data_IF_560213466263
#
_entry.id   IF_560213466263
#
_cell.length_a   1.000
_cell.length_b   1.000
_cell.length_c   1.000
_cell.angle_alpha   90.00
_cell.angle_beta   90.00
_cell.angle_gamma   90.00
#
_symmetry.space_group_name_H-M   'P 1'
#
loop_
_entity.id
_entity.type
_entity.pdbx_description
1 polymer ?
#
# COMPACT_ATOMS: atom_id res chain seq x y z
N UNK A 1 14.28 2.36 11.77
CA UNK A 1 13.33 3.19 11.13
C UNK A 1 11.65 2.71 12.15
N UNK A 2 10.95 1.62 11.54
CA UNK A 2 9.99 0.66 12.40
C UNK A 2 10.22 0.52 13.71
N UNK A 3 11.23 -0.45 13.84
CA UNK A 3 11.61 -0.18 15.30
C UNK A 3 12.13 0.59 16.03
N UNK A 4 12.80 1.98 15.70
CA UNK A 4 12.49 2.71 16.40
C UNK A 4 11.81 3.97 16.20
N UNK A 5 10.30 3.41 16.45
CA UNK A 5 9.26 4.28 16.25
C UNK A 5 9.76 5.69 15.34
N UNK A 6 10.23 5.42 14.30
CA UNK A 6 10.48 6.90 13.79
C UNK A 6 9.43 7.47 12.56
N UNK A 7 8.91 8.67 12.56
CA UNK A 7 8.20 8.98 11.26
C UNK A 7 8.59 9.75 10.48
N UNK A 8 8.80 9.04 9.10
CA UNK A 8 9.28 9.62 7.64
C UNK A 8 8.81 10.76 7.27
N UNK A 9 7.86 11.83 8.31
CA UNK A 9 6.97 13.08 7.82
C UNK A 9 8.31 14.18 7.36
N UNK A 10 8.26 14.00 6.18
CA UNK A 10 8.58 16.07 6.12
C UNK A 10 8.37 16.97 5.08
N UNK A 11 8.76 18.24 5.12
CA UNK A 11 8.23 18.84 3.88
C UNK A 11 8.38 18.84 2.71
N UNK A 12 7.76 19.49 2.25
CA UNK A 12 7.61 18.64 0.67
C UNK A 12 9.25 18.77 -0.13
N UNK A 13 9.66 17.97 -1.15
CA UNK A 13 10.97 18.41 -1.51
C UNK A 13 11.04 19.14 -2.43
N UNK A 14 12.08 20.49 -2.50
CA UNK A 14 11.74 21.18 -3.50
C UNK A 14 12.34 21.33 -4.86
N UNK A 15 12.11 19.95 -5.34
CA UNK A 15 12.24 19.13 -6.71
C UNK A 15 11.20 18.60 -6.95
N UNK A 16 9.98 18.56 -6.20
CA UNK A 16 9.14 18.34 -6.80
C UNK A 16 8.20 19.67 -7.51
N UNK A 17 7.05 19.87 -6.84
CA UNK A 17 5.88 21.35 -6.95
C UNK A 17 6.64 22.84 -5.86
N UNK A 18 6.29 23.76 -6.30
CA UNK A 18 6.17 24.96 -5.03
C UNK A 18 5.04 24.94 -4.45
N UNK A 19 4.87 24.05 -3.16
CA UNK A 19 3.78 23.77 -2.22
C UNK A 19 3.50 25.22 -1.76
N UNK A 20 3.87 26.24 -1.92
CA UNK A 20 4.21 27.42 -1.07
C UNK A 20 2.62 28.42 -2.14
N UNK A 21 3.05 28.10 -3.23
CA UNK A 21 2.13 28.59 -4.54
C UNK A 21 0.21 28.15 -3.91
N UNK A 22 0.86 27.28 -3.37
CA UNK A 22 -0.85 26.09 -2.79
C UNK A 22 -1.46 26.13 -1.28
N UNK A 23 -0.71 26.58 -0.92
CA UNK A 23 -0.28 26.43 0.64
C UNK A 23 -1.57 27.85 1.65
N UNK A 24 -2.66 27.01 1.88
CA UNK A 24 -3.29 27.96 3.05
C UNK A 24 -3.83 27.33 3.93
N UNK A 25 -3.69 27.48 5.19
CA UNK A 25 -4.13 27.09 6.43
C UNK A 25 -5.27 26.91 6.67
N UNK A 26 -5.78 27.94 6.01
CA UNK A 26 -7.47 27.87 6.59
C UNK A 26 -8.31 27.09 5.76
N UNK A 27 -7.49 26.33 4.53
CA UNK A 27 -8.30 25.78 3.02
C UNK A 27 -9.43 26.58 2.97
N UNK A 28 -9.39 27.67 2.16
CA UNK A 28 -10.36 28.45 2.50
C UNK A 28 -11.08 28.63 0.82
N UNK A 29 -10.36 27.76 -0.42
CA UNK A 29 -10.46 27.71 -1.61
C UNK A 29 -10.24 26.42 -2.63
N UNK A 30 -10.82 25.94 -3.37
CA UNK A 30 -10.34 24.87 -3.89
C UNK A 30 -9.46 24.23 -4.00
N UNK A 31 -8.45 25.41 -4.66
CA UNK A 31 -7.11 25.59 -5.00
C UNK A 31 -6.05 25.44 -4.10
N UNK A 32 -6.03 25.16 -2.73
CA UNK A 32 -5.17 25.27 -1.32
C UNK A 32 -5.40 24.41 -0.65
N UNK A 33 -4.01 24.28 0.23
CA UNK A 33 -4.18 22.84 0.38
C UNK A 33 -3.81 23.26 2.03
N UNK A 34 -3.79 22.96 3.36
CA UNK A 34 -3.84 23.13 4.70
C UNK A 34 -2.80 22.28 5.26
N UNK A 35 -1.92 22.29 4.41
CA UNK A 35 -0.53 21.04 4.43
C UNK A 35 0.58 21.65 4.07
N UNK A 36 1.90 21.25 4.16
CA UNK A 36 3.19 21.36 3.79
C UNK A 36 4.24 20.44 3.64
N UNK A 37 3.45 19.01 3.84
CA UNK A 37 4.52 17.81 3.86
C UNK A 37 3.90 16.67 3.67
N UNK A 38 4.55 15.62 4.03
CA UNK A 38 4.28 14.18 3.25
C UNK A 38 5.32 13.29 3.94
N UNK A 39 5.26 12.06 3.17
CA UNK A 39 6.38 11.17 3.42
C UNK A 39 7.18 10.96 2.25
N UNK A 40 8.40 11.52 2.15
CA UNK A 40 9.14 11.23 0.26
C UNK A 40 10.50 10.34 0.58
N UNK A 41 10.50 9.74 -0.20
CA UNK A 41 11.43 8.81 -0.41
C UNK A 41 12.90 10.19 -0.42
N UNK A 42 13.72 9.87 -0.11
CA UNK A 42 15.07 10.53 0.10
C UNK A 42 16.16 10.51 -1.41
N UNK A 43 15.88 9.11 -2.10
CA UNK A 43 16.21 8.85 -3.77
C UNK A 43 15.92 9.81 -4.67
N UNK A 44 17.38 10.12 -5.77
CA UNK A 44 17.02 10.78 -6.66
C UNK A 44 15.52 9.74 -7.77
N UNK A 45 14.42 10.29 -7.70
CA UNK A 45 13.48 9.51 -8.42
C UNK A 45 13.63 9.86 -9.88
N UNK A 46 14.52 10.88 -10.33
CA UNK A 46 15.02 10.84 -11.78
C UNK A 46 16.05 9.45 -12.36
N UNK A 47 16.56 9.02 -11.22
CA UNK A 47 17.41 8.20 -11.73
C UNK A 47 17.16 6.48 -11.84
N UNK A 48 17.87 6.06 -13.08
CA UNK A 48 17.39 4.79 -13.19
C UNK A 48 18.26 4.03 -14.21
N UNK A 49 18.55 2.76 -13.92
CA UNK A 49 19.34 1.94 -15.13
C UNK A 49 18.87 1.78 -16.15
N UNK A 50 18.68 2.72 -17.54
CA UNK A 50 17.88 2.46 -18.29
C UNK A 50 18.50 1.25 -19.59
N UNK A 51 19.79 1.13 -19.55
CA UNK A 51 20.87 0.06 -19.97
C UNK A 51 20.68 -1.24 -19.30
N UNK A 52 20.45 -1.40 -18.23
CA UNK A 52 20.11 -2.94 -17.47
C UNK A 52 18.74 -3.38 -17.96
N UNK A 53 17.61 -2.40 -18.16
CA UNK A 53 16.38 -2.93 -17.86
C UNK A 53 16.02 -2.92 -19.69
N UNK A 54 16.83 -2.54 -20.38
CA UNK A 54 16.85 -2.85 -22.10
C UNK A 54 15.87 -1.54 -22.81
N UNK A 55 15.92 -0.19 -21.97
CA UNK A 55 15.54 0.96 -22.21
C UNK A 55 16.05 1.67 -22.79
N UNK A 56 15.62 2.60 -23.84
CA UNK A 56 16.38 3.60 -24.35
C UNK A 56 16.14 5.08 -23.65
N UNK A 57 17.05 5.93 -24.08
CA UNK A 57 16.86 7.22 -23.36
C UNK A 57 15.85 7.98 -23.13
N UNK A 58 15.04 7.85 -24.62
CA UNK A 58 14.28 8.69 -24.89
C UNK A 58 12.64 8.43 -24.81
N UNK A 59 12.89 6.62 -24.62
CA UNK A 59 11.69 6.06 -23.36
C UNK A 59 12.20 6.15 -22.22
N UNK A 60 12.69 6.42 -21.51
CA UNK A 60 13.12 6.01 -20.14
C UNK A 60 12.61 7.58 -19.84
N UNK A 61 13.10 9.01 -19.99
CA UNK A 61 12.27 10.45 -20.17
C UNK A 61 10.71 9.85 -20.42
N UNK A 62 10.14 9.30 -20.68
CA UNK A 62 8.89 9.51 -21.17
C UNK A 62 8.11 8.42 -19.96
N UNK A 63 8.97 7.77 -19.41
CA UNK A 63 8.23 6.85 -17.95
C UNK A 63 8.54 7.00 -17.28
N UNK A 64 7.19 7.35 -16.50
CA UNK A 64 6.20 7.40 -14.97
C UNK A 64 7.75 6.48 -13.92
N UNK A 65 7.81 7.67 -13.53
CA UNK A 65 9.04 7.06 -11.99
C UNK A 65 8.73 5.76 -11.56
N UNK A 66 7.46 5.98 -11.31
CA UNK A 66 6.53 4.28 -10.70
C UNK A 66 6.69 3.06 -11.94
N UNK A 67 6.97 3.18 -12.84
CA UNK A 67 7.13 1.75 -13.93
C UNK A 67 8.51 1.64 -13.40
N UNK A 68 9.29 2.67 -13.43
CA UNK A 68 11.12 2.50 -13.09
C UNK A 68 11.42 2.28 -12.08
N UNK A 69 10.78 2.64 -11.30
CA UNK A 69 11.00 2.03 -9.81
C UNK A 69 10.38 0.28 -9.14
N UNK A 70 9.42 0.56 -10.04
CA UNK A 70 8.88 -1.22 -9.83
C UNK A 70 9.59 -1.83 -10.71
N UNK A 71 10.40 -1.97 -11.73
CA UNK A 71 11.14 -2.73 -12.25
C UNK A 71 12.74 -2.78 -11.10
N UNK A 72 13.07 -2.18 -10.67
CA UNK A 72 14.17 -2.03 -9.75
C UNK A 72 13.99 -2.69 -8.28
N UNK A 73 12.24 -2.41 -8.18
CA UNK A 73 11.79 -3.21 -6.68
C UNK A 73 11.78 -4.78 -6.84
N UNK A 74 11.14 -5.04 -8.32
CA UNK A 74 11.16 -6.24 -8.81
C UNK A 74 12.33 -7.26 -8.94
N UNK A 75 13.20 -6.43 -9.59
CA UNK A 75 14.49 -7.34 -9.22
C UNK A 75 15.08 -7.58 -7.91
N UNK A 76 14.96 -6.52 -7.32
CA UNK A 76 15.44 -6.84 -5.83
C UNK A 76 14.46 -7.96 -5.37
N UNK A 77 13.20 -7.61 -5.73
CA UNK A 77 12.25 -8.76 -4.58
C UNK A 77 13.28 -10.17 -5.09
N UNK A 78 13.14 -10.05 -6.58
CA UNK A 78 13.56 -11.72 -7.24
C UNK A 78 15.12 -11.98 -6.35
N UNK A 79 15.91 -11.15 -6.30
CA UNK A 79 17.22 -11.05 -5.87
C UNK A 79 17.03 -11.48 -3.88
N UNK A 80 16.19 -10.89 -3.44
CA UNK A 80 15.78 -11.27 -2.36
C UNK A 80 15.46 -12.64 -1.97
N UNK A 81 14.74 -13.41 -3.02
CA UNK A 81 13.81 -14.53 -2.81
C UNK A 81 14.93 -15.52 -3.58
N UNK A 82 16.24 -15.38 -4.39
CA UNK A 82 17.52 -16.08 -4.56
C UNK A 82 17.16 -16.91 -5.90
N UNK A 83 15.88 -16.04 -6.68
CA UNK A 83 16.02 -16.27 -8.03
C UNK A 83 16.53 -15.18 -9.02
N UNK A 84 17.28 -15.59 -10.18
CA UNK A 84 17.78 -14.71 -11.01
C UNK A 84 17.20 -14.89 -12.47
N UNK A 85 17.09 -13.43 -13.05
CA UNK A 85 16.56 -13.62 -14.40
C UNK A 85 16.27 -14.82 -15.14
N UNK A 86 17.37 -15.76 -15.15
CA UNK A 86 17.51 -16.95 -16.01
C UNK A 86 16.37 -17.90 -15.52
N UNK A 87 16.51 -17.94 -14.08
CA UNK A 87 15.42 -18.97 -13.61
C UNK A 87 14.02 -18.74 -13.65
N UNK A 88 13.55 -17.13 -14.33
CA UNK A 88 12.38 -16.49 -14.19
C UNK A 88 11.90 -16.74 -15.23
N UNK A 89 12.57 -16.58 -16.34
CA UNK A 89 13.21 -16.10 -17.79
C UNK A 89 12.17 -17.26 -18.22
N UNK A 90 10.75 -16.82 -18.83
CA UNK A 90 9.73 -18.27 -19.32
C UNK A 90 9.13 -18.83 -18.56
N UNK A 91 9.35 -18.68 -17.58
CA UNK A 91 8.38 -19.34 -16.07
C UNK A 91 7.08 -18.59 -16.90
N UNK A 92 5.53 -19.64 -16.12
CA UNK A 92 4.53 -19.09 -15.88
C UNK A 92 3.92 -18.43 -14.47
N UNK A 93 4.68 -17.32 -14.31
CA UNK A 93 5.15 -16.22 -13.23
C UNK A 93 4.09 -15.19 -13.79
N UNK A 94 2.72 -14.95 -12.87
CA UNK A 94 2.09 -13.81 -12.88
C UNK A 94 2.69 -12.47 -12.23
N UNK A 95 2.49 -11.17 -12.55
CA UNK A 95 2.33 -9.95 -11.89
C UNK A 95 1.50 -9.37 -11.86
N UNK A 96 1.44 -8.69 -10.67
CA UNK A 96 0.21 -8.00 -10.39
C UNK A 96 0.84 -6.89 -9.42
N UNK A 97 0.22 -5.73 -9.93
CA UNK A 97 0.89 -4.38 -9.61
C UNK A 97 -0.52 -3.83 -9.06
N UNK A 98 -0.45 -2.67 -8.39
CA UNK A 98 -1.15 -1.76 -8.13
C UNK A 98 -0.70 -0.29 -8.04
N UNK A 99 -1.46 0.44 -8.47
CA UNK A 99 -1.69 1.81 -8.33
C UNK A 99 -2.64 2.64 -8.81
N UNK A 100 -3.60 3.44 -8.21
CA UNK A 100 -4.34 4.56 -8.90
C UNK A 100 -3.70 5.83 -8.75
N UNK A 101 -2.87 6.30 -8.80
CA UNK A 101 -2.41 7.51 -8.67
C UNK A 101 -1.54 7.50 -10.13
N UNK A 102 -1.63 8.95 -10.47
CA UNK A 102 -1.06 9.43 -12.01
C UNK A 102 -0.45 10.29 -12.03
N UNK A 103 0.15 11.09 -10.81
CA UNK A 103 0.39 12.22 -10.80
C UNK A 103 1.56 12.97 -12.04
N UNK A 104 2.48 11.99 -12.62
CA UNK A 104 3.68 12.29 -13.59
C UNK A 104 3.03 12.08 -15.10
N UNK A 105 1.35 12.01 -15.16
CA UNK A 105 0.87 11.42 -16.19
C UNK A 105 -0.14 12.68 -16.36
N UNK A 106 -0.78 12.97 -15.38
CA UNK A 106 -1.14 14.85 -15.27
C UNK A 106 0.01 16.16 -15.46
N UNK A 107 1.09 15.51 -14.99
CA UNK A 107 1.88 16.78 -15.32
C UNK A 107 2.71 17.26 -17.04
N UNK A 108 2.30 16.02 -17.39
CA UNK A 108 2.74 16.11 -18.65
C UNK A 108 1.74 16.10 -19.61
N UNK A 109 0.42 16.15 -19.40
CA UNK A 109 -0.08 16.76 -20.27
C UNK A 109 -1.17 17.88 -19.88
N UNK A 110 -0.30 18.59 -19.32
CA UNK A 110 -0.94 20.12 -18.95
C UNK A 110 0.12 20.58 -20.30
N UNK A 111 0.90 20.29 -20.89
CA UNK A 111 1.24 21.02 -22.29
C UNK A 111 1.45 19.91 -23.42
N UNK A 112 0.75 19.58 -24.10
CA UNK A 112 0.58 18.51 -25.19
C UNK A 112 2.00 19.05 -26.06
N UNK A 113 2.35 19.82 -26.50
CA UNK A 113 3.69 20.21 -27.12
C UNK A 113 4.95 19.38 -26.54
N UNK A 114 4.50 19.25 -25.10
CA UNK A 114 6.33 18.47 -24.74
C UNK A 114 5.90 16.76 -24.44
N UNK A 115 4.48 16.35 -24.86
CA UNK A 115 4.57 14.88 -24.93
C UNK A 115 5.39 13.76 -25.33
N UNK A 116 6.65 12.91 -25.08
CA UNK A 116 7.31 12.66 -25.62
C UNK A 116 6.40 11.37 -26.69
N UNK A 117 7.57 11.03 -27.23
CA UNK A 117 6.87 9.81 -28.32
C UNK A 117 6.67 8.59 -27.72
N UNK A 118 7.02 8.33 -26.73
CA UNK A 118 6.74 6.91 -25.69
C UNK A 118 5.47 7.49 -25.00
N UNK A 119 4.95 8.45 -24.47
CA UNK A 119 3.79 8.79 -23.75
C UNK A 119 2.84 7.68 -23.40
N UNK A 120 2.52 7.08 -24.61
CA UNK A 120 1.69 5.95 -24.05
C UNK A 120 1.70 4.71 -23.97
N UNK A 121 3.32 4.59 -23.38
CA UNK A 121 3.70 2.74 -23.08
C UNK A 121 4.62 4.13 -21.57
N UNK A 122 4.76 5.14 -21.40
CA UNK A 122 5.87 5.37 -20.69
C UNK A 122 4.46 5.71 -19.28
N UNK A 123 3.17 6.69 -19.54
CA UNK A 123 2.10 6.78 -18.65
C UNK A 123 0.64 5.90 -18.24
N UNK A 124 0.78 4.85 -19.16
CA UNK A 124 -0.23 4.07 -18.78
C UNK A 124 0.11 3.28 -17.04
N UNK A 125 -0.39 2.81 -16.67
CA UNK A 125 -1.12 2.39 -15.37
C UNK A 125 -0.93 0.60 -15.77
N UNK A 126 -0.74 0.49 -16.66
CA UNK A 126 -1.01 -1.11 -17.17
C UNK A 126 0.82 -1.73 -17.41
N UNK A 127 1.37 -0.63 -17.89
CA UNK A 127 2.48 -0.74 -18.07
C UNK A 127 3.61 -1.16 -16.93
N UNK A 128 2.91 -0.87 -15.56
CA UNK A 128 3.75 -1.58 -14.63
C UNK A 128 3.84 -2.89 -14.34
N UNK A 129 2.76 -3.75 -14.30
CA UNK A 129 2.74 -4.86 -14.40
C UNK A 129 3.53 -5.44 -15.84
N UNK A 130 3.19 -4.56 -17.05
CA UNK A 130 3.54 -5.45 -18.30
C UNK A 130 5.20 -5.25 -18.60
N UNK A 131 5.90 -3.78 -17.93
CA UNK A 131 7.36 -3.93 -18.60
C UNK A 131 8.26 -4.89 -17.51
N UNK A 132 7.35 -5.24 -16.17
CA UNK A 132 8.27 -6.15 -15.22
C UNK A 132 8.12 -7.44 -16.11
N UNK A 133 6.74 -8.32 -16.62
CA UNK A 133 6.79 -9.02 -17.03
C UNK A 133 7.34 -9.29 -18.35
N UNK A 134 7.60 -8.01 -19.10
CA UNK A 134 8.12 -7.92 -20.53
C UNK A 134 9.96 -7.99 -19.95
N UNK A 135 10.77 -7.54 -18.92
CA UNK A 135 11.73 -7.75 -19.01
C UNK A 135 12.44 -8.94 -18.71
N UNK A 136 11.62 -9.46 -17.38
CA UNK A 136 12.16 -10.88 -17.07
C UNK A 136 11.35 -11.78 -17.76
N UNK A 137 10.59 -11.69 -18.96
CA UNK A 137 10.14 -12.66 -19.77
C UNK A 137 8.89 -13.42 -19.30
N UNK A 138 8.18 -13.11 -18.39
CA UNK A 138 7.44 -13.88 -17.84
C UNK A 138 6.30 -14.01 -18.55
N UNK A 139 5.44 -14.77 -18.46
CA UNK A 139 4.46 -16.10 -19.06
C UNK A 139 2.96 -16.21 -18.53
N UNK A 140 2.78 -15.72 -16.76
CA UNK A 140 1.76 -15.80 -16.80
C UNK A 140 0.55 -14.44 -16.74
N UNK A 141 -0.17 -14.27 -16.20
CA UNK A 141 -1.20 -13.19 -16.63
C UNK A 141 -0.36 -11.86 -15.64
N UNK A 142 -0.78 -10.69 -16.17
CA UNK A 142 -0.09 -9.63 -16.26
C UNK A 142 -0.59 -8.21 -15.96
N UNK A 143 -1.04 -7.57 -14.86
CA UNK A 143 -1.96 -6.31 -14.59
C UNK A 143 -1.71 -5.42 -13.49
N UNK A 144 -2.28 -4.14 -13.65
CA UNK A 144 -2.50 -3.24 -12.73
C UNK A 144 -3.46 -3.38 -11.95
N UNK A 145 -3.92 -3.42 -10.70
CA UNK A 145 -5.22 -3.68 -10.19
C UNK A 145 -5.17 -2.06 -9.48
N UNK A 146 -6.55 -1.36 -9.69
CA UNK A 146 -7.30 -0.25 -9.28
C UNK A 146 -8.26 -0.65 -8.07
N UNK A 147 -8.58 -0.76 -6.37
CA UNK A 147 -9.34 -0.64 -6.05
C UNK A 147 -9.20 0.43 -4.48
N UNK A 148 -8.62 1.64 -5.06
CA UNK A 148 -7.90 2.63 -4.36
C UNK A 148 -6.86 2.16 -3.12
N UNK A 149 -7.20 2.20 -1.90
CA UNK A 149 -6.33 2.09 -0.89
C UNK A 149 -5.97 0.50 -0.67
N UNK A 150 -6.95 -0.42 -1.42
CA UNK A 150 -6.71 -1.32 -1.00
C UNK A 150 -6.07 -2.20 -2.20
N UNK A 151 -5.78 -1.62 -3.40
CA UNK A 151 -5.33 -2.13 -4.35
C UNK A 151 -4.43 -3.14 -4.18
N UNK A 152 -3.26 -3.11 -3.57
CA UNK A 152 -2.10 -4.09 -3.60
C UNK A 152 -2.68 -5.60 -2.68
N UNK A 153 -3.87 -5.59 -1.61
CA UNK A 153 -4.51 -6.41 -1.20
C UNK A 153 -5.21 -7.13 -1.82
N UNK A 154 -5.96 -6.54 -3.00
CA UNK A 154 -6.65 -7.10 -4.05
C UNK A 154 -5.88 -8.22 -4.83
N UNK A 155 -5.10 -7.34 -5.95
CA UNK A 155 -3.92 -7.88 -6.36
C UNK A 155 -3.07 -9.01 -5.67
N UNK A 156 -2.77 -9.27 -4.25
CA UNK A 156 -2.74 -10.18 -3.47
C UNK A 156 -3.58 -11.29 -3.70
N UNK A 157 -4.75 -11.20 -2.76
CA UNK A 157 -5.78 -12.09 -3.41
C UNK A 157 -5.85 -12.56 -4.75
N UNK A 158 -5.78 -11.82 -5.46
CA UNK A 158 -5.43 -12.87 -7.35
C UNK A 158 -4.56 -13.49 -7.43
N UNK A 159 -3.58 -13.10 -7.25
CA UNK A 159 -2.40 -13.84 -6.81
C UNK A 159 -2.69 -15.32 -6.10
N UNK A 160 -2.73 -14.73 -4.90
CA UNK A 160 -2.99 -16.37 -4.34
C UNK A 160 -3.95 -17.30 -5.16
N UNK A 161 -5.02 -16.47 -5.76
CA UNK A 161 -6.32 -17.61 -6.27
C UNK A 161 -5.66 -18.29 -7.41
N UNK A 162 -4.26 -17.38 -8.42
CA UNK A 162 -3.88 -18.04 -9.59
C UNK A 162 -3.42 -19.01 -9.60
N UNK A 163 -2.21 -18.71 -8.35
CA UNK A 163 -1.34 -20.15 -7.73
C UNK A 163 -2.57 -21.26 -7.45
N UNK A 164 -3.27 -20.83 -6.14
CA UNK A 164 -4.02 -21.83 -5.97
C UNK A 164 -4.48 -23.02 -7.12
N UNK A 165 -5.09 -21.95 -8.21
CA UNK A 165 -5.85 -22.65 -9.44
C UNK A 165 -4.44 -23.16 -10.31
N UNK A 166 -3.50 -22.72 -9.86
CA UNK A 166 -2.09 -23.83 -10.63
C UNK A 166 -2.08 -22.62 -12.44
N UNK A 167 -3.02 -21.20 -12.41
CA UNK A 167 -2.86 -20.45 -13.56
C UNK A 167 -1.62 -20.16 -13.98
N UNK A 168 -0.54 -20.11 -12.73
CA UNK A 168 0.74 -19.19 -12.25
C UNK A 168 1.43 -20.17 -11.54
N UNK A 169 2.36 -20.16 -11.33
CA UNK A 169 3.53 -21.20 -10.58
C UNK A 169 4.34 -20.25 -9.87
N UNK A 170 4.52 -18.92 -9.72
CA UNK A 170 4.93 -18.04 -8.76
C UNK A 170 4.28 -16.71 -9.60
N UNK A 171 4.00 -15.85 -8.59
CA UNK A 171 3.76 -14.81 -8.60
C UNK A 171 4.21 -13.62 -7.85
N UNK A 172 4.63 -12.16 -9.08
CA UNK A 172 5.07 -11.12 -8.26
C UNK A 172 3.44 -9.67 -7.93
N UNK A 173 3.82 -9.58 -6.63
CA UNK A 173 2.68 -8.56 -5.54
C UNK A 173 3.22 -7.44 -5.64
N UNK A 174 3.00 -6.39 -6.97
CA UNK A 174 4.09 -5.16 -6.47
C UNK A 174 2.37 -3.78 -5.91
N UNK A 175 3.04 -3.10 -5.43
CA UNK A 175 2.00 -1.89 -4.99
C UNK A 175 3.14 -0.83 -4.59
N UNK A 176 2.80 0.69 -5.55
CA UNK A 176 3.41 1.52 -5.17
C UNK A 176 2.41 3.26 -5.30
N UNK A 177 3.14 3.98 -4.71
CA UNK A 177 2.43 5.37 -5.04
C UNK A 177 4.02 6.41 -5.25
N UNK A 178 4.19 7.36 -5.69
CA UNK A 178 4.55 8.44 -5.91
C UNK A 178 3.62 9.88 -5.73
N UNK A 179 3.92 11.22 -4.92
CA UNK A 179 3.67 12.20 -5.26
C UNK A 179 4.57 13.12 -5.62
N UNK A 180 3.74 13.76 -7.22
CA UNK A 180 4.99 14.60 -8.17
C UNK A 180 4.07 15.60 -8.38
N UNK A 181 2.70 15.64 -8.17
CA UNK A 181 1.93 17.03 -8.37
C UNK A 181 0.85 17.14 -7.41
N UNK A 182 -0.03 18.72 -7.21
CA UNK A 182 -0.31 18.60 -6.24
C UNK A 182 -1.94 18.28 -6.47
N UNK A 183 -2.27 18.33 -7.59
CA UNK A 183 -3.91 18.05 -8.24
C UNK A 183 -4.69 16.78 -7.27
N UNK A 184 -4.22 16.03 -7.20
CA UNK A 184 -4.80 14.62 -6.26
C UNK A 184 -5.32 15.12 -4.64
N UNK A 185 -4.13 15.81 -4.20
CA UNK A 185 -3.68 16.28 -3.00
C UNK A 185 -5.08 17.80 -2.72
N UNK A 186 -5.11 18.36 -3.77
CA UNK A 186 -6.30 19.30 -3.91
C UNK A 186 -7.64 18.65 -3.68
N UNK A 187 -8.16 17.71 -4.82
CA UNK A 187 -8.92 17.05 -4.62
C UNK A 187 -9.59 16.39 -3.36
N UNK A 188 -8.15 15.63 -2.95
CA UNK A 188 -8.35 14.84 -1.39
C UNK A 188 -9.15 16.40 0.01
N UNK A 189 -8.08 17.47 -0.32
CA UNK A 189 -8.07 18.37 0.27
C UNK A 189 -9.87 19.05 0.71
N UNK A 190 -10.58 18.85 -0.40
CA UNK A 190 -11.77 19.24 -0.78
C UNK A 190 -12.50 18.55 -0.29
N UNK A 191 -12.38 17.82 -0.21
CA UNK A 191 -13.30 16.46 0.85
C UNK A 191 -12.61 15.90 2.14
N UNK A 192 -12.11 17.15 2.29
CA UNK A 192 -11.28 17.18 4.13
C UNK A 192 -10.56 15.57 3.92
N UNK A 193 -10.17 14.98 3.36
CA UNK A 193 -9.44 13.56 3.65
C UNK A 193 -7.76 14.15 4.34
N UNK A 194 -7.34 15.26 3.62
CA UNK A 194 -6.15 15.30 3.97
C UNK A 194 -5.91 16.14 5.39
N UNK A 195 -5.12 15.41 6.57
CA UNK A 195 -4.40 15.83 7.48
C UNK A 195 -3.38 17.39 7.22
N UNK A 196 -4.03 18.41 8.01
CA UNK A 196 -2.64 19.67 7.96
C UNK A 196 -1.45 19.16 8.60
N UNK A 197 -1.65 18.52 9.25
CA UNK A 197 -0.51 18.08 10.17
C UNK A 197 0.73 17.17 9.26
N UNK A 198 0.59 16.71 8.00
CA UNK A 198 1.09 15.79 7.00
C UNK A 198 1.62 14.82 7.71
N UNK A 199 0.78 14.29 8.60
CA UNK A 199 0.82 12.73 9.21
C UNK A 199 -0.21 12.18 9.48
N UNK A 200 -0.04 10.62 9.71
CA UNK A 200 -1.17 9.76 9.73
C UNK A 200 -1.39 9.90 11.22
N UNK A 201 -2.39 10.43 11.78
CA UNK A 201 -2.38 10.02 13.44
C UNK A 201 -3.58 8.59 13.59
N UNK A 202 -3.15 7.42 13.48
CA UNK A 202 -3.69 6.01 13.13
C UNK A 202 -3.98 5.93 14.50
N UNK A 203 -4.82 5.38 14.80
CA UNK A 203 -6.22 5.70 16.64
C UNK A 203 -5.65 6.59 17.88
N UNK A 204 -5.21 7.73 17.28
CA UNK A 204 -4.44 8.62 18.32
C UNK A 204 -5.87 9.99 18.43
N UNK A 205 -5.83 10.22 19.36
CA UNK A 205 -6.88 11.29 19.81
C UNK A 205 -6.58 12.88 18.86
N UNK A 206 -6.15 12.84 17.97
CA UNK A 206 -5.41 14.20 17.09
C UNK A 206 -5.46 13.49 15.56
N UNK A 207 -6.47 12.09 15.74
CA UNK A 207 -7.00 11.74 13.75
C UNK A 207 -7.72 12.63 13.16
N UNK A 208 -7.09 13.59 12.74
CA UNK A 208 -7.55 14.43 11.70
C UNK A 208 -7.45 14.33 9.82
N UNK A 209 -6.75 12.88 9.22
CA UNK A 209 -6.94 13.05 8.13
C UNK A 209 -6.16 12.06 7.95
N UNK A 210 -4.99 11.92 6.53
CA UNK A 210 -4.45 11.50 6.06
C UNK A 210 -3.13 11.87 5.80
N UNK A 211 -1.97 11.68 5.40
CA UNK A 211 -1.11 12.25 4.10
C UNK A 211 -0.35 11.31 3.84
N UNK A 212 -0.33 11.94 1.93
CA UNK A 212 0.37 11.14 1.66
C UNK A 212 1.81 10.51 1.70
N UNK A 213 2.14 9.27 1.07
CA UNK A 213 3.88 9.03 1.30
C UNK A 213 4.30 8.31 -0.36
N UNK A 214 5.84 8.30 -0.63
CA UNK A 214 6.14 7.48 -1.49
C UNK A 214 6.50 6.47 -0.95
N UNK A 215 6.54 5.40 -1.98
CA UNK A 215 6.85 4.01 -1.45
C UNK A 215 6.11 2.80 -2.85
N UNK A 216 7.54 1.68 -2.32
CA UNK A 216 7.02 0.61 -3.60
C UNK A 216 7.71 -0.49 -2.48
N UNK A 217 6.68 -1.88 -2.68
CA UNK A 217 6.57 -3.36 -2.26
C UNK A 217 6.67 -4.01 -3.08
N UNK A 218 7.17 -4.99 -3.53
CA UNK A 218 7.33 -5.88 -3.95
C UNK A 218 7.45 -7.36 -3.13
N UNK A 219 6.24 -8.37 -3.07
CA UNK A 219 6.16 -9.59 -2.70
C UNK A 219 6.24 -10.75 -3.98
N UNK A 220 7.27 -12.13 -3.56
CA UNK A 220 7.31 -12.90 -4.58
C UNK A 220 6.44 -14.12 -3.60
N UNK A 221 5.96 -14.65 -4.50
CA UNK A 221 4.44 -15.86 -3.74
C UNK A 221 4.90 -17.13 -4.74
N UNK A 222 4.85 -18.09 -4.08
CA UNK A 222 4.55 -19.66 -4.46
C UNK A 222 3.61 -19.96 -3.72
N UNK A 223 2.81 -21.51 -4.41
CA UNK A 223 2.33 -22.18 -3.28
C UNK A 223 3.76 -22.81 -2.08
N UNK A 224 3.44 -23.16 -0.61
CA UNK A 224 4.20 -23.55 0.14
C UNK A 224 5.01 -24.72 -0.04
N UNK A 225 3.95 -25.71 -0.63
CA UNK A 225 4.64 -26.87 -1.33
C UNK A 225 5.97 -27.05 -2.27
N UNK A 226 5.56 -25.64 -3.44
CA UNK A 226 6.35 -25.67 -4.35
C UNK A 226 7.71 -24.83 -4.22
N UNK A 227 6.94 -23.92 -2.84
CA UNK A 227 8.83 -23.46 -2.38
C UNK A 227 9.74 -24.29 -1.70
N UNK A 228 8.66 -25.40 -1.02
CA UNK A 228 9.52 -26.29 -0.07
C UNK A 228 9.97 -27.60 -1.04
N UNK A 229 9.85 -27.87 -2.23
CA UNK A 229 10.16 -28.39 -3.27
C UNK A 229 11.35 -27.93 -4.11
N UNK A 230 11.53 -26.26 -4.04
CA UNK A 230 12.65 -25.71 -4.65
C UNK A 230 13.66 -25.65 -3.78
N UNK A 231 13.23 -25.53 -2.52
CA UNK A 231 14.51 -25.12 -1.24
C UNK A 231 14.44 -23.55 -1.28
N UNK A 232 13.27 -23.25 -1.57
CA UNK A 232 13.46 -21.47 -1.42
C UNK A 232 13.24 -21.14 -0.16
N UNK A 233 13.71 -19.84 0.25
CA UNK A 233 13.41 -19.43 2.12
C UNK A 233 11.90 -18.71 2.27
N UNK A 234 11.44 -19.41 3.20
CA UNK A 234 10.10 -18.89 3.61
C UNK A 234 9.67 -18.10 4.35
N UNK A 235 9.68 -17.28 4.38
CA UNK A 235 9.93 -15.74 5.10
C UNK A 235 8.42 -15.86 6.07
N UNK A 236 7.35 -16.38 5.12
CA UNK A 236 5.95 -16.08 5.87
C UNK A 236 5.04 -17.09 4.89
N UNK A 237 3.94 -17.44 5.76
CA UNK A 237 2.80 -18.20 4.93
C UNK A 237 1.35 -17.52 5.04
N UNK A 238 1.01 -16.81 3.71
CA UNK A 238 -0.44 -16.62 3.42
C UNK A 238 -1.33 -17.21 3.53
N UNK A 239 -2.10 -17.44 4.67
CA UNK A 239 -3.38 -18.70 5.25
C UNK A 239 -4.60 -18.26 4.78
N UNK A 240 -4.69 -17.14 4.54
CA UNK A 240 -6.14 -16.91 4.13
C UNK A 240 -6.20 -15.65 3.40
N UNK A 241 -7.06 -14.77 2.29
CA UNK A 241 -6.93 -13.99 1.73
C UNK A 241 -8.53 -13.50 1.55
N UNK A 242 -9.19 -12.29 1.47
CA UNK A 242 -10.65 -11.94 1.34
C UNK A 242 -10.97 -10.81 0.82
N UNK A 243 -12.14 -10.93 -0.05
CA UNK A 243 -12.22 -9.37 -0.69
C UNK A 243 -14.20 -9.17 -0.52
N UNK A 244 -14.50 -8.03 -0.25
CA UNK A 244 -15.98 -7.85 -0.25
C UNK A 244 -16.58 -6.34 -0.82
N UNK A 245 -17.48 -5.86 -0.18
CA UNK A 245 -17.48 -4.68 -0.56
C UNK A 245 -18.70 -3.62 0.41
N UNK A 246 -18.49 -2.53 0.60
CA UNK A 246 -19.29 -1.81 2.41
C UNK A 246 -20.52 -2.01 1.49
N UNK A 247 -20.73 -1.49 -0.21
CA UNK A 247 -22.63 -1.66 -0.39
C UNK A 247 -23.11 -0.33 -0.37
N UNK A 248 -24.34 -0.07 -0.49
CA UNK A 248 -25.00 0.98 -0.04
C UNK A 248 -24.46 1.76 1.61
N UNK A 249 -23.75 2.85 1.52
CA UNK A 249 -23.60 3.26 2.88
C UNK A 249 -24.91 4.59 3.14
N UNK A 250 -25.27 5.13 4.47
CA UNK A 250 -26.33 5.86 4.73
C UNK A 250 -25.69 7.39 4.19
N UNK A 251 -24.35 7.17 4.77
CA UNK A 251 -23.03 8.65 4.66
C UNK A 251 -22.26 8.73 3.30
N UNK A 252 -22.69 8.45 2.08
CA UNK A 252 -22.64 8.69 0.97
C UNK A 252 -21.29 7.56 0.27
N UNK A 253 -20.61 7.28 -0.55
CA UNK A 253 -20.07 6.34 -1.44
C UNK A 253 -18.70 6.82 -0.92
N UNK A 254 -18.05 7.82 -0.21
CA UNK A 254 -17.04 7.70 0.86
C UNK A 254 -17.11 7.02 2.47
N UNK A 255 -17.86 6.80 2.82
CA UNK A 255 -18.29 6.10 3.86
C UNK A 255 -18.02 4.73 4.51
N UNK A 256 -17.34 4.74 5.50
CA UNK A 256 -16.86 3.22 5.52
C UNK A 256 -17.85 2.22 6.17
N UNK A 257 -17.98 1.08 6.01
CA UNK A 257 -18.93 0.18 7.01
C UNK A 257 -18.66 -0.38 7.67
N UNK A 258 -18.64 -0.68 9.04
CA UNK A 258 -18.37 -1.41 9.73
C UNK A 258 -18.30 -2.94 9.76
N UNK A 259 -19.71 -2.64 9.45
CA UNK A 259 -20.27 -4.56 9.56
C UNK A 259 -20.06 -5.08 8.03
N UNK A 260 -19.46 -4.52 7.62
CA UNK A 260 -18.70 -5.09 6.06
C UNK A 260 -17.29 -5.60 6.34
N UNK A 261 -16.57 -4.68 7.32
CA UNK A 261 -15.24 -4.96 8.06
C UNK A 261 -15.44 -6.38 8.16
N UNK A 262 -16.43 -6.10 9.54
CA UNK A 262 -16.29 -7.42 10.33
C UNK A 262 -16.75 -8.40 9.85
N UNK A 263 -17.49 -8.55 8.40
CA UNK A 263 -17.95 -9.65 7.74
C UNK A 263 -16.36 -10.34 6.77
N UNK A 264 -15.99 -9.50 6.57
CA UNK A 264 -14.81 -9.50 5.36
C UNK A 264 -13.79 -10.44 6.25
N UNK A 265 -13.47 -10.00 7.59
CA UNK A 265 -12.85 -10.82 8.66
C UNK A 265 -13.55 -12.21 9.15
N UNK A 266 -14.68 -12.30 8.88
CA UNK A 266 -14.85 -13.34 10.04
C UNK A 266 -15.12 -14.69 8.67
N UNK A 267 -15.65 -13.84 7.33
CA UNK A 267 -15.44 -14.97 6.48
C UNK A 267 -14.20 -15.52 5.77
N UNK A 268 -13.15 -14.28 5.95
CA UNK A 268 -11.84 -14.85 5.69
C UNK A 268 -11.36 -15.88 6.57
N UNK A 269 -11.22 -15.79 8.04
CA UNK A 269 -11.41 -16.89 8.76
C UNK A 269 -11.87 -17.94 8.59
N UNK A 270 -13.19 -18.10 8.32
CA UNK A 270 -14.81 -19.14 8.26
C UNK A 270 -13.94 -19.61 7.19
N UNK A 271 -14.05 -18.96 5.67
CA UNK A 271 -13.58 -19.81 4.75
C UNK A 271 -12.10 -20.47 4.86
N UNK A 272 -10.80 -20.33 5.25
CA UNK A 272 -10.14 -21.18 5.41
C UNK A 272 -9.84 -22.02 6.42
N UNK A 273 -10.74 -22.05 7.35
CA UNK A 273 -11.11 -22.88 8.42
C UNK A 273 -9.94 -22.34 9.92
N UNK A 274 -9.59 -21.48 9.92
CA UNK A 274 -8.81 -20.69 10.86
C UNK A 274 -9.34 -20.61 12.31
N UNK A 275 -8.70 -20.55 13.17
CA UNK A 275 -9.13 -19.93 14.61
C UNK A 275 -8.28 -18.73 14.98
N UNK A 276 -9.09 -18.05 15.28
CA UNK A 276 -8.86 -16.46 15.56
C UNK A 276 -8.20 -16.01 17.08
N UNK A 277 -8.23 -17.18 17.88
CA UNK A 277 -8.00 -17.25 18.89
C UNK A 277 -6.03 -17.31 19.15
N UNK A 278 -5.48 -17.83 18.14
CA UNK A 278 -3.90 -17.36 18.06
C UNK A 278 -3.50 -16.11 17.68
N UNK A 279 -4.55 -15.27 16.88
CA UNK A 279 -3.98 -13.89 16.26
C UNK A 279 -3.84 -13.40 17.64
N UNK A 280 -2.52 -12.49 17.46
CA UNK A 280 -2.02 -11.90 18.49
C UNK A 280 -1.87 -10.08 17.81
N UNK A 281 -1.44 -9.52 17.00
CA UNK A 281 -1.40 -8.53 16.02
C UNK A 281 -2.60 -8.47 15.23
N UNK A 282 -2.77 -7.10 14.63
CA UNK A 282 -3.63 -7.01 13.58
C UNK A 282 -2.76 -5.71 13.22
N UNK A 283 -2.65 -5.70 12.11
CA UNK A 283 -2.24 -4.53 10.72
C UNK A 283 -3.14 -3.74 10.45
N UNK A 284 -3.74 -2.78 10.65
CA UNK A 284 -4.70 -2.18 10.42
C UNK A 284 -4.60 -1.57 9.19
N UNK A 285 -5.36 -0.95 8.72
CA UNK A 285 -5.54 0.32 7.38
C UNK A 285 -5.19 1.22 7.86
N UNK A 286 -6.02 1.90 9.46
CA UNK A 286 -5.76 3.28 10.30
C UNK A 286 -5.03 4.41 9.32
N UNK A 287 -5.95 4.73 8.85
CA UNK A 287 -5.58 6.04 7.99
C UNK A 287 -5.40 7.51 8.65
N UNK A 288 -5.67 7.41 10.25
CA UNK A 288 -5.56 8.67 10.87
C UNK A 288 -6.77 9.19 10.55
N UNK A 289 -8.08 8.91 10.06
CA UNK A 289 -9.48 9.92 10.24
C UNK A 289 -10.25 10.00 11.24
N UNK A 290 -10.79 10.83 11.95
CA UNK A 290 -11.70 10.82 12.57
C UNK A 290 -12.98 9.76 13.11
N UNK A 291 -13.06 9.32 11.38
CA UNK A 291 -14.49 8.65 11.33
C UNK A 291 -14.08 6.89 10.99
N UNK A 292 -13.43 7.00 10.40
CA UNK A 292 -12.35 5.91 9.98
C UNK A 292 -11.93 4.70 11.27
N UNK A 293 -10.97 5.48 11.74
CA UNK A 293 -10.72 4.36 12.74
C UNK A 293 -11.30 4.32 13.80
N UNK A 294 -12.18 5.01 14.18
CA UNK A 294 -13.29 4.35 15.36
C UNK A 294 -14.15 3.24 14.34
N UNK A 295 -14.28 3.33 13.22
CA UNK A 295 -15.24 2.35 12.37
C UNK A 295 -14.73 0.80 12.48
N UNK A 296 -13.09 1.15 11.81
CA UNK A 296 -12.17 0.12 11.70
C UNK A 296 -11.96 -0.40 13.56
N UNK A 297 -11.68 0.24 14.17
CA UNK A 297 -11.38 -0.75 15.48
C UNK A 297 -12.29 -1.33 16.21
N UNK A 298 -13.71 -0.41 16.21
CA UNK A 298 -15.08 -1.71 16.41
C UNK A 298 -14.94 -2.74 15.43
N UNK A 299 -15.10 -3.00 14.25
CA UNK A 299 -14.90 -3.93 13.49
C UNK A 299 -14.03 -4.73 14.32
N UNK A 300 -12.68 -4.06 13.96
CA UNK A 300 -11.92 -5.68 14.86
C UNK A 300 -11.96 -6.19 16.10
N UNK A 301 -12.26 -4.88 16.67
CA UNK A 301 -12.76 -5.31 18.08
C UNK A 301 -13.76 -6.90 18.30
N UNK A 302 -15.32 -6.38 17.43
CA UNK A 302 -16.24 -7.16 17.31
C UNK A 302 -15.69 -8.53 16.42
N UNK A 303 -15.04 -8.84 15.86
CA UNK A 303 -14.11 -9.93 15.37
C UNK A 303 -13.89 -10.70 16.80
N UNK A 304 -12.98 -9.94 17.04
CA UNK A 304 -12.25 -10.63 17.84
C UNK A 304 -12.00 -10.85 19.52
N UNK A 305 -13.00 -9.87 19.96
CA UNK A 305 -13.05 -9.94 21.16
C UNK A 305 -13.34 -10.72 22.43
N UNK A 306 -14.09 -12.06 21.45
CA UNK A 306 -14.93 -13.37 21.88
C UNK A 306 -13.49 -14.48 22.28
N UNK A 307 -12.47 -14.01 21.89
CA UNK A 307 -11.55 -14.81 21.81
C UNK A 307 -9.97 -14.35 22.53
N UNK A 308 -10.52 -13.14 23.18
CA UNK A 308 -9.78 -11.92 23.92
C UNK A 308 -10.06 -11.91 25.59
N UNK A 309 -9.25 -12.37 26.24
CA UNK A 309 -9.58 -11.27 27.58
C UNK A 309 -9.06 -10.15 28.22
N UNK A 310 -9.36 -9.48 28.87
CA UNK A 310 -9.02 -8.27 29.84
C UNK A 310 -7.20 -7.77 29.58
N UNK A 311 -7.09 -8.92 30.06
CA UNK A 311 -5.30 -9.18 30.18
C UNK A 311 -4.58 -9.77 28.98
N UNK A 312 -5.37 -9.90 27.77
CA UNK A 312 -4.68 -10.35 26.86
C UNK A 312 -5.12 -9.56 25.47
N UNK A 313 -5.36 -8.55 25.45
CA UNK A 313 -6.35 -7.67 24.06
C UNK A 313 -5.16 -8.37 23.16
N UNK A 314 -6.33 -7.82 21.96
CA UNK A 314 -5.30 -8.14 20.42
C UNK A 314 -5.17 -7.12 20.29
N UNK A 315 -3.28 -6.82 19.94
CA UNK A 315 -2.31 -5.36 19.71
C UNK A 315 -2.96 -5.17 17.99
N UNK A 316 -3.26 -3.90 18.19
CA UNK A 316 -3.82 -3.21 16.63
C UNK A 316 -2.35 -2.20 16.51
N UNK A 317 -1.98 -1.93 15.33
CA UNK A 317 -1.07 -1.07 14.78
C UNK A 317 -1.16 -0.66 13.18
N UNK A 318 -0.63 0.22 12.95
CA UNK A 318 -0.72 0.80 11.41
C UNK A 318 0.30 1.30 11.18
N UNK A 319 0.95 1.01 9.68
CA UNK A 319 2.40 1.85 9.20
C UNK A 319 2.36 2.59 8.61
N UNK A 320 1.08 3.23 8.48
CA UNK A 320 1.11 4.61 7.91
C UNK A 320 1.54 5.80 8.97
N UNK A 321 1.40 5.16 9.91
CA UNK A 321 1.92 6.53 11.47
C UNK A 321 3.35 6.47 10.77
N UNK A 322 3.83 5.62 10.07
CA UNK A 322 5.54 5.91 10.35
C UNK A 322 6.22 6.46 9.10
N UNK A 323 5.24 6.04 7.49
CA UNK A 323 5.48 6.28 6.29
C UNK A 323 4.07 6.82 5.48
N UNK A 324 3.20 7.26 6.23
CA UNK A 324 1.90 7.62 5.30
C UNK A 324 1.30 6.83 4.90
N UNK A 325 0.20 7.16 3.62
CA UNK A 325 -0.32 6.91 3.04
C UNK A 325 0.24 6.38 1.81
N UNK A 326 0.28 5.06 1.70
CA UNK A 326 1.02 4.51 0.07
C UNK A 326 0.19 4.51 -0.78
N UNK A 327 -1.13 5.11 -0.78
CA UNK A 327 -2.06 4.67 -1.60
C UNK A 327 -2.41 3.37 -2.41
N UNK A 328 -2.16 3.11 -3.38
CA UNK A 328 -2.26 1.82 -4.15
C UNK A 328 -0.90 0.59 -3.27
N UNK A 329 0.42 1.34 -2.69
CA UNK A 329 0.94 0.79 -2.52
C UNK A 329 1.06 0.38 -0.63
N UNK A 330 0.24 0.82 -0.26
CA UNK A 330 -0.43 1.03 1.52
C UNK A 330 -0.33 -0.67 1.86
N UNK A 331 -1.13 -1.18 1.46
CA UNK A 331 -1.50 -2.73 1.94
C UNK A 331 -0.12 -3.90 1.52
N UNK A 332 1.02 -4.04 1.22
CA UNK A 332 1.72 -4.24 0.59
C UNK A 332 2.68 -3.71 1.58
N UNK A 333 2.96 -2.72 2.32
CA UNK A 333 4.21 -2.01 3.16
C UNK A 333 3.16 -2.42 4.39
N UNK A 334 1.89 -2.95 4.45
CA UNK A 334 1.62 -3.67 5.89
C UNK A 334 1.82 -5.07 5.82
N UNK A 335 2.09 -5.65 4.71
CA UNK A 335 2.49 -7.21 4.66
C UNK A 335 3.71 -7.29 5.17
N UNK A 336 4.89 -7.12 4.53
CA UNK A 336 5.73 -6.35 4.83
C UNK A 336 6.43 -6.32 6.11
N UNK A 337 5.27 -5.10 6.68
CA UNK A 337 5.94 -5.42 8.12
C UNK A 337 5.43 -5.86 9.14
N UNK A 338 4.58 -7.01 8.84
CA UNK A 338 3.72 -7.98 9.30
C UNK A 338 4.70 -9.28 9.20
N UNK A 339 5.12 -9.04 8.22
CA UNK A 339 6.50 -10.52 7.80
C UNK A 339 7.75 -9.98 8.63
N UNK A 340 8.01 -8.75 8.70
CA UNK A 340 9.04 -7.93 9.45
C UNK A 340 8.96 -8.37 11.16
N UNK A 341 8.17 -8.21 11.40
CA UNK A 341 7.47 -8.72 12.78
C UNK A 341 7.30 -10.11 12.86
N UNK A 342 7.31 -10.85 12.18
CA UNK A 342 7.21 -12.41 12.51
C UNK A 342 8.59 -12.88 12.80
N UNK A 343 9.18 -12.68 11.85
CA UNK A 343 10.77 -12.51 11.57
C UNK A 343 11.77 -12.29 12.54
N UNK A 344 11.09 -10.97 13.38
CA UNK A 344 11.80 -10.32 14.76
C UNK A 344 11.02 -10.92 15.82
N UNK A 345 10.01 -11.81 15.66
CA UNK A 345 9.34 -11.86 17.04
C UNK A 345 9.08 -10.76 18.26
N UNK A 346 8.79 -9.59 17.26
CA UNK A 346 8.60 -8.37 18.19
C UNK A 346 7.23 -7.78 17.34
N UNK A 347 6.45 -7.12 18.22
CA UNK A 347 4.90 -6.31 18.22
C UNK A 347 5.84 -4.76 17.98
N UNK A 348 5.21 -3.61 16.93
CA UNK A 348 6.64 -2.25 16.78
C UNK A 348 5.11 -1.57 17.13
N UNK A 349 5.72 -0.37 18.10
CA UNK A 349 4.58 0.61 18.66
C UNK A 349 4.32 1.73 16.97
N UNK A 350 2.65 1.67 17.51
CA UNK A 350 2.28 2.71 16.44
C UNK A 350 3.05 3.93 16.99
N UNK A 351 3.54 4.55 15.62
CA UNK A 351 4.32 5.39 15.88
C UNK A 351 3.72 7.12 16.35
N UNK A 352 4.06 7.52 17.00
CA UNK A 352 3.36 9.41 17.57
C UNK A 352 2.25 8.58 18.22
N UNK A 353 1.70 7.72 18.32
CA UNK A 353 0.72 7.59 19.89
C UNK A 353 0.50 7.82 20.73
N UNK A 354 -0.21 8.99 21.35
CA UNK A 354 0.08 9.65 22.83
C UNK A 354 -1.45 8.99 23.34
N UNK A 355 -2.21 9.45 23.14
CA UNK A 355 -3.65 8.80 23.73
C UNK A 355 -4.37 8.06 23.05
N UNK A 356 -5.84 7.29 22.86
CA UNK A 356 -5.96 6.23 21.62
C UNK A 356 -7.07 6.95 21.73
N UNK A 357 -7.88 7.74 20.66
CA UNK A 357 -8.92 8.24 20.14
C UNK A 357 -9.89 7.92 21.05
N UNK A 358 -10.68 8.86 21.36
CA UNK A 358 -11.64 8.77 22.81
C UNK A 358 -13.33 8.39 22.04
N UNK A 359 -13.23 8.29 21.12
CA UNK A 359 -14.16 6.99 20.18
C UNK A 359 -13.62 5.26 20.27
N UNK A 360 -12.90 5.51 20.69
CA UNK A 360 -12.64 3.95 20.76
C UNK A 360 -12.37 3.00 22.21
N UNK A 361 -14.01 2.50 22.83
CA UNK A 361 -13.51 2.00 23.58
C UNK A 361 -12.91 0.63 23.59
N UNK A 362 -11.32 0.49 24.00
CA UNK A 362 -10.58 -0.60 23.90
C UNK A 362 -10.45 -1.46 24.86
N UNK A 363 -11.00 -1.18 26.18
CA UNK A 363 -11.47 -1.90 27.24
C UNK A 363 -12.77 -2.98 26.74
N UNK A 364 -13.38 -2.18 26.06
CA UNK A 364 -14.70 -3.18 25.71
C UNK A 364 -14.66 -3.84 24.29
N UNK A 365 -13.87 -3.10 23.25
CA UNK A 365 -13.37 -4.12 22.29
C UNK A 365 -12.23 -4.81 22.45
N UNK A 366 -11.72 -4.96 23.57
CA UNK A 366 -10.26 -6.01 23.58
C UNK A 366 -9.57 -5.93 23.19
N UNK A 367 -8.80 -4.52 22.55
CA UNK A 367 -7.68 -4.48 21.61
C UNK A 367 -6.80 -3.35 22.55
N UNK A 368 -5.83 -3.43 21.99
CA UNK A 368 -4.58 -2.41 22.77
C UNK A 368 -3.73 -2.00 21.41
#
# INVERSE_FOLDING_TARGET
MLHEGRCAMTEFPSDRFNIDAFYDKENSGTGTLPLRGGHFLKEDLGAFDAPFFSVTPAEAVAMDPQQRIMLETSYHALENAGLTIDKCSGSKTSVYTATFTDDYKSMLQQDPEQLPKYAATGLSGSMLANRVSWFFNLRGPSMNLDSACSSSLSALHIACQDLLNGTSKMALVGGCNLVFHPDFMLIMSNMSFMSPDSRCWSFDHRANGYARGDGFGVVVLKKLSDALQDGDTIRAVIRATGLNQDGRTTGGITQPNGDAQQLLINETFTRANLDMAPVRFFEAHGTGTALGDPTEAKAIGNSFRSFRSAEEPLIVGAVKSNIGHLEGGSGIAGLIKTVMILEKGIILPNTGLEKVNPNIDTQNLRIH
#
